data_IF_615147940803
#
_entry.id   IF_615147940803
#
_cell.length_a   1.000
_cell.length_b   1.000
_cell.length_c   1.000
_cell.angle_alpha   90.00
_cell.angle_beta   90.00
_cell.angle_gamma   90.00
#
_symmetry.space_group_name_H-M   'P 1'
#
loop_
_entity.id
_entity.type
_entity.pdbx_description
1 polymer ?
#
# COMPACT_ATOMS: atom_id res chain seq x y z
N UNK A 1 0.64 -15.06 -4.07
CA UNK A 1 1.93 -14.29 -3.46
C UNK A 1 2.33 -13.30 -4.53
N UNK A 2 2.24 -12.01 -4.88
CA UNK A 2 3.05 -11.38 -6.35
C UNK A 2 3.50 -10.00 -5.19
N UNK A 3 4.70 -9.15 -6.37
CA UNK A 3 5.32 -8.08 -5.79
C UNK A 3 4.62 -7.46 -6.16
N UNK A 4 4.08 -6.17 -5.98
CA UNK A 4 2.65 -5.12 -6.65
C UNK A 4 3.34 -3.84 -6.28
N UNK A 5 3.97 -3.13 -7.14
CA UNK A 5 4.04 -1.58 -6.95
C UNK A 5 2.53 -0.81 -7.05
N UNK A 6 2.58 -0.02 -6.05
CA UNK A 6 1.55 0.59 -5.23
C UNK A 6 1.74 2.63 -5.81
N UNK A 7 1.10 3.23 -6.80
CA UNK A 7 1.35 4.50 -6.71
C UNK A 7 0.15 5.41 -6.86
N UNK A 8 0.36 6.28 -5.82
CA UNK A 8 -0.90 7.15 -5.53
C UNK A 8 -1.46 6.37 -4.45
N UNK A 9 -1.71 7.06 -3.18
CA UNK A 9 -2.03 6.86 -1.72
C UNK A 9 -3.36 8.00 -1.76
N UNK A 10 -4.40 8.22 -2.16
CA UNK A 10 -5.43 8.81 -2.41
C UNK A 10 -6.58 8.56 -1.78
N UNK A 11 -7.82 9.08 -1.61
CA UNK A 11 -8.78 8.22 -0.80
C UNK A 11 -9.38 6.67 -1.38
N UNK A 12 -8.99 6.18 -2.69
CA UNK A 12 -9.09 5.60 -3.37
C UNK A 12 -8.18 4.38 -3.15
N UNK A 13 -6.62 5.12 -3.30
CA UNK A 13 -5.69 4.65 -3.86
C UNK A 13 -5.55 3.48 -2.11
N UNK A 14 -5.34 4.73 -0.77
CA UNK A 14 -4.90 3.55 0.39
C UNK A 14 -5.73 2.17 0.65
N UNK A 15 -7.20 2.06 0.50
CA UNK A 15 -7.95 0.98 0.70
C UNK A 15 -7.78 -0.21 -0.14
N UNK A 16 -7.56 0.22 -1.39
CA UNK A 16 -6.56 -1.01 -2.41
C UNK A 16 -5.80 -1.32 -1.99
N UNK A 17 -4.66 -0.85 -1.64
CA UNK A 17 -2.91 -0.96 -1.32
C UNK A 17 -3.00 -1.97 -0.27
N UNK A 18 -4.18 -1.22 0.97
CA UNK A 18 -4.57 -2.15 2.05
C UNK A 18 -5.33 -3.60 2.09
N UNK A 19 -6.12 -3.75 0.85
CA UNK A 19 -6.75 -5.23 0.30
C UNK A 19 -5.52 -5.78 -0.24
N UNK A 20 -4.99 -5.33 -0.98
CA UNK A 20 -3.73 -5.98 -1.78
C UNK A 20 -2.56 -6.58 -0.26
N UNK A 21 -2.32 -6.15 0.48
CA UNK A 21 -1.51 -6.26 1.59
C UNK A 21 -2.19 -7.47 2.30
N UNK A 22 -3.37 -7.31 2.65
CA UNK A 22 -4.22 -8.71 3.79
C UNK A 22 -4.70 -9.65 2.66
N UNK A 23 -4.41 -9.47 1.43
CA UNK A 23 -4.46 -10.78 0.69
C UNK A 23 -2.93 -11.35 0.50
N UNK A 24 -2.28 -11.34 1.29
CA UNK A 24 -0.72 -11.40 1.24
C UNK A 24 0.24 -11.40 0.35
N UNK A 25 0.02 -10.48 -0.76
CA UNK A 25 0.85 -9.55 -1.47
C UNK A 25 1.83 -8.83 -0.40
N UNK A 26 3.24 -9.18 -1.52
CA UNK A 26 3.99 -8.12 -1.05
C UNK A 26 3.90 -6.49 -1.70
N UNK A 27 3.75 -5.52 -1.16
CA UNK A 27 2.93 -4.20 -1.92
C UNK A 27 3.97 -2.88 -1.32
N UNK A 28 4.74 -2.37 -2.37
CA UNK A 28 5.42 -1.22 -2.42
C UNK A 28 4.33 -0.35 -2.35
N UNK A 29 5.00 0.78 -1.92
CA UNK A 29 3.73 1.71 -2.26
C UNK A 29 4.44 2.99 -1.77
N UNK A 30 4.02 3.96 -3.27
CA UNK A 30 4.52 5.67 -3.13
C UNK A 30 3.31 6.54 -3.40
N UNK A 31 4.16 7.73 -2.57
CA UNK A 31 2.86 8.99 -2.85
C UNK A 31 3.17 9.98 -2.62
N UNK A 32 3.31 11.22 -3.23
CA UNK A 32 4.07 11.98 -3.22
C UNK A 32 3.21 13.36 -2.23
N UNK A 33 2.36 12.60 -1.24
CA UNK A 33 2.15 13.21 -0.07
C UNK A 33 2.88 12.48 1.14
N UNK A 34 3.12 11.34 0.32
CA UNK A 34 3.85 10.23 1.55
C UNK A 34 3.09 8.81 2.01
N UNK A 35 3.20 7.76 2.50
CA UNK A 35 2.95 6.75 2.60
C UNK A 35 2.03 7.10 4.05
N UNK A 36 0.57 6.77 4.28
CA UNK A 36 0.06 6.76 5.33
C UNK A 36 0.62 5.59 6.50
N UNK A 37 0.70 5.62 7.69
CA UNK A 37 1.50 5.14 8.83
C UNK A 37 0.29 3.55 8.98
N UNK A 38 -0.65 3.56 8.63
CA UNK A 38 -1.59 2.79 8.71
C UNK A 38 -1.27 1.85 7.30
N UNK A 39 -1.29 2.10 6.35
CA UNK A 39 -0.21 0.66 5.25
C UNK A 39 0.51 -0.10 5.63
N UNK A 40 1.59 1.01 6.26
CA UNK A 40 3.41 0.60 6.48
C UNK A 40 2.74 -0.59 7.70
N UNK A 41 1.56 -0.09 8.89
CA UNK A 41 1.83 -0.89 10.06
C UNK A 41 0.67 -2.14 9.66
N UNK A 42 0.35 -1.90 8.68
CA UNK A 42 -0.71 -3.26 7.68
C UNK A 42 0.74 -4.17 7.20
N UNK A 43 1.97 -4.11 6.78
CA UNK A 43 3.15 -4.46 6.39
C UNK A 43 3.23 -4.00 4.91
N UNK A 44 2.48 -2.87 4.34
CA UNK A 44 2.96 -2.16 3.21
C UNK A 44 4.52 -1.75 3.50
N UNK A 45 5.21 -1.52 2.27
CA UNK A 45 7.01 -1.19 2.30
C UNK A 45 6.87 0.25 1.44
N UNK A 46 6.71 1.71 2.57
CA UNK A 46 6.65 2.73 1.48
C UNK A 46 8.46 2.86 1.13
#
# INVERSE_FOLDING_TARGET
MANVGFIGLGIMGSPMAGHLIKGGHRVFLHSHGGVQQALTDAGGIA
#
